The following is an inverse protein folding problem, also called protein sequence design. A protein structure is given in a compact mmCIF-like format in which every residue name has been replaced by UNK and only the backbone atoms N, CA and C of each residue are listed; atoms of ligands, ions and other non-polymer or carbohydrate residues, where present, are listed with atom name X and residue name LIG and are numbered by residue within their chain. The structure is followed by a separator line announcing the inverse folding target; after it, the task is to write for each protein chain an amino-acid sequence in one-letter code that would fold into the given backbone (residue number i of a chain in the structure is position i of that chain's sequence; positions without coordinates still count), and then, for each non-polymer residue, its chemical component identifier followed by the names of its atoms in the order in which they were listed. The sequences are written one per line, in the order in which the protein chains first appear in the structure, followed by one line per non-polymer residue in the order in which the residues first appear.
data_IF_214903908533
#
_entry.id   IF_214903908533
#
_cell.length_a   1.000
_cell.length_b   1.000
_cell.length_c   1.000
_cell.angle_alpha   90.00
_cell.angle_beta   90.00
_cell.angle_gamma   90.00
#
_symmetry.space_group_name_H-M   'P 1'
#
loop_
_entity.id
_entity.type
_entity.pdbx_description
1 polymer ?
#
# COMPACT_ATOMS: atom_id res chain seq x y z
N UNK A 1 -4.80 3.66 19.71
CA UNK A 1 -4.50 3.89 18.69
C UNK A 1 -5.06 3.97 17.35
N UNK A 2 -5.48 2.90 16.69
CA UNK A 2 -6.94 3.43 15.55
C UNK A 2 -7.88 4.22 15.91
N UNK A 3 -8.36 3.80 17.03
CA UNK A 3 -9.84 4.54 17.82
C UNK A 3 -9.54 6.05 18.54
N UNK A 4 -8.14 6.14 18.30
CA UNK A 4 -7.72 7.40 18.68
C UNK A 4 -7.46 8.40 17.76
N UNK A 5 -7.68 8.11 16.28
CA UNK A 5 -7.16 8.27 15.06
C UNK A 5 -8.39 9.44 14.10
N UNK A 6 -8.00 9.96 13.56
CA UNK A 6 -9.05 10.52 12.49
C UNK A 6 -8.92 10.59 11.49
N UNK A 7 -10.11 10.71 10.40
CA UNK A 7 -9.73 10.41 8.67
C UNK A 7 -9.07 11.35 8.37
N UNK A 8 -8.08 10.97 7.39
CA UNK A 8 -7.33 11.46 6.84
C UNK A 8 -7.70 12.77 5.94
N UNK A 9 -9.03 12.98 5.77
CA UNK A 9 -9.17 14.32 5.10
C UNK A 9 -8.81 15.62 5.95
N UNK A 10 -8.43 16.87 5.08
CA UNK A 10 -7.84 17.68 5.48
C UNK A 10 -7.01 17.71 6.66
N UNK A 11 -5.99 16.94 6.64
CA UNK A 11 -5.07 16.08 7.51
C UNK A 11 -3.96 16.34 7.17
N UNK A 12 -2.67 16.41 7.67
CA UNK A 12 -0.72 15.40 7.21
C UNK A 12 -0.78 14.77 6.37
N UNK A 13 -1.94 13.55 6.53
CA UNK A 13 -2.07 12.49 6.11
C UNK A 13 -2.45 12.80 4.29
N UNK A 14 -3.52 13.20 4.05
CA UNK A 14 -4.02 13.82 3.01
C UNK A 14 -3.01 14.45 2.08
N UNK A 15 -2.37 15.79 2.29
CA UNK A 15 -1.29 16.42 2.20
C UNK A 15 0.31 15.60 1.85
N UNK A 16 0.40 14.39 2.72
CA UNK A 16 1.38 13.80 2.05
C UNK A 16 1.14 12.77 1.14
N UNK A 17 -0.02 12.48 1.16
CA UNK A 17 -0.26 11.75 -0.84
C UNK A 17 -0.51 12.59 -1.81
N UNK A 18 -0.97 13.99 -1.50
CA UNK A 18 -0.91 14.62 -2.47
C UNK A 18 0.48 15.03 -3.11
N UNK A 19 1.31 15.68 -2.21
CA UNK A 19 3.10 15.73 -2.69
C UNK A 19 3.51 14.70 -2.89
N UNK A 20 2.80 13.47 -2.68
CA UNK A 20 2.86 12.23 -3.79
C UNK A 20 2.36 11.97 -5.12
N UNK A 21 1.43 12.48 -5.29
CA UNK A 21 0.87 12.90 -6.85
C UNK A 21 -0.71 11.85 -6.59
N UNK A 22 -0.81 11.02 -5.30
CA UNK A 22 -2.01 10.72 -5.26
C UNK A 22 -3.17 11.15 -4.74
N UNK A 23 -4.01 10.92 -5.49
CA UNK A 23 -5.42 11.70 -5.30
C UNK A 23 -6.64 11.13 -5.51
N UNK A 24 -6.65 9.60 -5.49
CA UNK A 24 -7.38 8.43 -5.64
C UNK A 24 -7.47 8.27 -4.11
N UNK A 25 -7.99 8.81 -2.73
CA UNK A 25 -8.33 9.21 -1.61
C UNK A 25 -9.60 8.60 -1.19
N UNK A 26 -10.75 8.47 -2.03
CA UNK A 26 -11.89 8.06 -1.84
C UNK A 26 -11.80 6.34 -1.17
N UNK A 27 -12.94 5.94 -0.44
CA UNK A 27 -12.76 4.88 0.04
C UNK A 27 -11.34 3.83 0.93
N UNK A 28 -10.84 4.98 1.29
CA UNK A 28 -9.26 4.66 2.24
C UNK A 28 -9.78 4.43 4.05
N UNK A 29 -11.09 4.36 4.26
CA UNK A 29 -11.39 4.16 5.38
C UNK A 29 -10.24 3.03 6.43
N UNK A 30 -9.79 2.49 6.12
CA UNK A 30 -8.29 1.49 6.65
C UNK A 30 -6.98 2.70 6.55
N UNK A 31 -7.25 3.94 6.46
CA UNK A 31 -5.85 5.05 6.52
C UNK A 31 -6.96 5.80 7.99
N UNK A 32 -5.73 6.31 9.09
CA UNK A 32 -6.24 7.42 9.79
C UNK A 32 -5.17 8.13 10.22
N UNK A 33 -5.60 9.01 10.52
CA UNK A 33 -4.36 10.40 11.08
C UNK A 33 -4.67 10.64 12.23
N UNK A 34 -3.11 10.19 13.04
CA UNK A 34 -2.90 10.37 14.56
C UNK A 34 -2.03 11.93 15.07
N UNK A 35 -2.49 12.89 15.22
CA UNK A 35 -1.38 14.11 15.38
C UNK A 35 -0.39 14.13 16.18
N UNK A 36 -0.09 13.24 17.15
CA UNK A 36 0.70 12.68 18.35
C UNK A 36 0.95 11.35 18.69
N UNK A 37 1.44 10.43 17.52
CA UNK A 37 2.18 9.29 17.60
C UNK A 37 3.36 8.93 18.38
N UNK A 38 2.82 8.15 19.73
CA UNK A 38 4.37 7.97 19.67
C UNK A 38 5.35 7.14 18.53
N UNK A 39 6.71 7.66 19.04
CA UNK A 39 7.65 6.81 18.79
C UNK A 39 8.90 6.62 19.54
N UNK A 40 9.69 5.87 19.85
CA UNK A 40 10.81 5.37 20.27
C UNK A 40 11.53 4.52 19.82
N UNK A 41 12.76 5.18 19.56
CA UNK A 41 13.83 4.49 18.67
C UNK A 41 14.18 2.95 19.06
N UNK A 42 14.18 2.89 20.70
CA UNK A 42 14.98 1.32 21.35
C UNK A 42 14.27 1.97 22.58
N UNK A 43 14.24 1.37 23.46
CA UNK A 43 13.84 0.94 24.83
C UNK A 43 14.92 2.03 25.78
N UNK A 44 15.76 2.15 25.28
CA UNK A 44 16.90 3.30 26.06
C UNK A 44 16.35 4.90 25.55
N UNK A 45 16.16 5.58 24.47
CA UNK A 45 15.70 6.27 23.96
C UNK A 45 14.37 7.43 24.62
N UNK A 46 14.20 8.31 25.02
CA UNK A 46 13.56 8.89 25.16
C UNK A 46 12.58 9.03 24.08
N UNK A 47 11.18 9.00 24.45
CA UNK A 47 9.79 9.01 23.88
C UNK A 47 9.28 10.18 23.25
N UNK A 48 8.91 10.42 22.36
CA UNK A 48 8.92 11.18 21.52
C UNK A 48 7.67 11.59 21.04
N UNK A 49 6.86 12.34 20.03
CA UNK A 49 5.46 12.27 19.64
C UNK A 49 5.41 12.82 18.08
N UNK A 50 4.88 12.17 17.07
CA UNK A 50 5.13 12.72 15.62
C UNK A 50 3.81 12.95 15.05
N UNK A 51 2.87 13.04 14.10
CA UNK A 51 2.07 13.02 13.68
C UNK A 51 2.12 12.20 12.89
N UNK A 52 1.10 11.35 12.65
CA UNK A 52 1.39 9.83 11.50
C UNK A 52 0.25 9.36 11.29
N UNK A 53 0.63 8.87 9.86
CA UNK A 53 -0.65 8.05 9.58
C UNK A 53 -0.88 6.54 10.07
N UNK A 54 -1.70 6.41 10.03
CA UNK A 54 -2.34 4.90 11.18
C UNK A 54 -2.72 4.23 9.70
N UNK A 55 -2.37 3.26 9.40
CA UNK A 55 -2.91 1.58 8.56
C UNK A 55 -3.67 0.98 9.02
N UNK A 56 -4.82 0.26 9.37
CA UNK A 56 -5.17 -0.81 10.02
C UNK A 56 -4.94 -1.90 9.03
N UNK A 57 -4.52 -3.09 9.26
CA UNK A 57 -4.01 -4.60 8.96
C UNK A 57 -5.19 -5.22 9.72
N UNK A 58 -6.03 -5.86 8.44
CA UNK A 58 -6.74 -6.64 8.80
C UNK A 58 -6.88 -8.14 7.98
N UNK A 59 -7.25 -9.28 8.96
CA UNK A 59 -7.68 -10.33 7.97
C UNK A 59 -8.97 -10.55 6.79
N UNK A 60 -9.23 -11.69 6.36
CA UNK A 60 -10.15 -11.81 5.25
C UNK A 60 -11.55 -11.46 5.59
N UNK A 61 -11.86 -11.32 6.93
CA UNK A 61 -12.86 -11.47 7.43
C UNK A 61 -13.40 -9.66 7.84
N UNK A 62 -11.98 -9.45 7.82
CA UNK A 62 -11.82 -7.89 7.77
C UNK A 62 -11.65 -7.01 9.08
N UNK A 63 -11.50 -8.32 10.19
CA UNK A 63 -11.45 -8.03 11.56
C UNK A 63 -9.70 -7.36 11.54
N UNK A 64 -9.51 -6.22 12.59
CA UNK A 64 -8.23 -5.62 13.05
C UNK A 64 -7.79 -6.34 13.71
N UNK A 65 -6.37 -6.87 12.84
CA UNK A 65 -5.43 -8.00 13.12
C UNK A 65 -3.75 -7.06 13.88
N UNK A 66 -3.86 -6.03 13.27
CA UNK A 66 -2.43 -5.12 13.55
C UNK A 66 -2.49 -3.64 12.89
N UNK A 67 -1.63 -3.10 13.09
CA UNK A 67 -1.79 -1.47 12.32
C UNK A 67 0.08 -1.46 12.02
N UNK A 68 -0.29 -0.32 11.27
CA UNK A 68 1.43 0.03 10.21
C UNK A 68 1.22 1.54 10.64
N UNK A 69 2.48 1.93 11.16
CA UNK A 69 2.53 3.70 11.72
C UNK A 69 3.35 4.21 10.20
N UNK A 70 3.15 5.25 9.32
CA UNK A 70 3.95 6.06 9.12
C UNK A 70 4.26 7.52 9.77
N UNK A 71 5.08 7.57 10.59
CA UNK A 71 5.63 8.66 11.00
C UNK A 71 6.00 10.12 9.66
N UNK A 72 5.08 11.33 9.51
CA UNK A 72 5.57 12.32 8.85
C UNK A 72 5.98 13.30 9.68
N UNK A 73 6.97 14.17 8.80
CA UNK A 73 6.99 15.57 8.89
C UNK A 73 6.42 16.82 8.77
N UNK A 74 5.85 17.82 9.81
CA UNK A 74 5.09 18.57 9.98
C UNK A 74 5.95 19.67 9.37
N UNK A 75 6.90 19.81 9.01
CA UNK A 75 8.01 20.45 8.79
C UNK A 75 7.84 20.66 6.96
N UNK A 76 7.09 19.47 6.54
CA UNK A 76 6.71 19.68 5.26
C UNK A 76 7.55 18.61 4.51
N UNK A 77 6.94 18.46 2.67
CA UNK A 77 7.99 17.49 1.88
C UNK A 77 8.82 17.68 1.79
N UNK A 78 9.70 17.01 1.60
CA UNK A 78 11.52 17.16 0.67
C UNK A 78 11.52 15.66 -0.28
N UNK A 79 12.38 15.79 -1.12
CA UNK A 79 12.45 14.82 -1.87
C UNK A 79 13.01 13.73 -1.41
N UNK A 80 14.46 14.11 -0.51
CA UNK A 80 14.35 12.66 0.33
C UNK A 80 13.98 12.21 1.37
N UNK A 81 13.28 12.55 1.82
CA UNK A 81 12.09 11.97 2.74
C UNK A 81 10.64 11.58 2.37
N UNK A 82 10.41 12.31 1.37
CA UNK A 82 9.17 12.18 0.95
C UNK A 82 8.18 12.30 1.46
N UNK A 83 8.16 13.05 2.69
CA UNK A 83 7.09 13.87 3.52
C UNK A 83 7.29 12.71 4.77
N UNK A 84 8.40 12.08 4.74
CA UNK A 84 8.22 11.16 6.28
C UNK A 84 9.39 11.81 7.18
N UNK A 85 8.38 11.57 8.30
CA UNK A 85 9.75 12.33 9.22
C UNK A 85 10.64 11.81 9.54
N UNK A 86 12.04 12.94 10.22
CA UNK A 86 13.23 12.65 9.40
C UNK A 86 13.60 12.13 10.86
N UNK A 87 13.16 10.74 11.61
CA UNK A 87 13.39 9.83 12.30
C UNK A 87 14.28 8.39 12.00
N UNK A 88 14.84 7.89 12.51
CA UNK A 88 16.01 6.63 11.90
C UNK A 88 14.71 5.53 11.61
N UNK A 89 13.34 5.04 11.92
CA UNK A 89 12.54 4.32 11.54
C UNK A 89 11.13 5.07 11.13
N UNK A 90 10.72 5.75 10.60
CA UNK A 90 9.53 6.80 9.97
C UNK A 90 8.57 5.75 9.61
N UNK A 91 8.69 4.65 9.65
CA UNK A 91 7.87 3.25 9.48
C UNK A 91 7.59 2.28 10.57
N UNK A 92 6.77 1.13 10.78
CA UNK A 92 6.84 0.56 12.02
C UNK A 92 4.99 -0.67 12.09
N UNK A 93 5.37 -1.55 11.73
CA UNK A 93 4.39 -2.12 12.21
C UNK A 93 3.94 -2.59 13.48
N UNK A 94 3.05 -3.39 13.91
CA UNK A 94 2.74 -4.33 15.07
C UNK A 94 1.64 -4.63 14.98
N UNK A 95 1.07 -6.38 15.46
CA UNK A 95 0.10 -6.92 15.85
C UNK A 95 0.54 -8.38 14.90
N UNK A 96 -0.53 -8.50 14.44
CA UNK A 96 -0.66 -9.92 14.01
C UNK A 96 -0.53 -9.63 12.20
N UNK A 97 0.64 -9.81 11.35
CA UNK A 97 0.63 -9.11 9.92
C UNK A 97 0.70 -10.44 8.92
N UNK A 98 1.06 -11.70 9.30
CA UNK A 98 1.67 -12.52 8.35
C UNK A 98 -0.16 -12.85 8.06
N UNK A 99 -0.02 -12.89 6.33
CA UNK A 99 -1.50 -13.23 5.37
C UNK A 99 -1.87 -11.77 5.38
N UNK A 100 -1.69 -10.86 6.66
CA UNK A 100 -2.83 -9.83 6.35
C UNK A 100 -2.58 -8.99 5.92
N UNK A 101 -3.40 -7.28 5.47
CA UNK A 101 -3.09 -6.51 4.67
C UNK A 101 -3.68 -5.28 5.07
N UNK A 102 -2.65 -4.27 4.60
CA UNK A 102 -3.85 -2.96 4.41
C UNK A 102 -4.94 -2.70 3.54
N UNK A 103 -6.06 -2.64 3.29
CA UNK A 103 -7.17 -3.14 2.33
C UNK A 103 -8.08 -1.91 1.67
N UNK A 104 -7.81 -2.14 0.44
CA UNK A 104 -8.97 -0.81 -0.48
C UNK A 104 -9.59 -1.26 -1.37
N UNK A 105 -10.60 -1.60 -0.83
CA UNK A 105 -12.07 -1.96 -1.63
C UNK A 105 -11.70 -3.76 -0.97
N UNK A 106 -12.91 -3.90 -1.08
CA UNK A 106 -13.68 -5.90 -1.69
C UNK A 106 -12.71 -6.21 -2.46
N UNK A 107 -12.09 -7.75 -2.10
CA UNK A 107 -11.74 -8.14 -2.91
C UNK A 107 -12.53 -9.11 -3.32
N UNK A 108 -12.91 -9.28 -4.64
CA UNK A 108 -13.87 -10.29 -5.68
C UNK A 108 -13.13 -11.62 -6.49
N UNK A 109 -13.59 -11.47 -7.55
CA UNK A 109 -12.90 -12.37 -8.51
C UNK A 109 -11.17 -11.94 -9.06
N UNK A 110 -11.29 -10.59 -8.71
CA UNK A 110 -10.03 -10.01 -9.06
C UNK A 110 -9.49 -8.98 -8.20
N UNK A 111 -8.20 -9.04 -7.56
CA UNK A 111 -7.73 -7.80 -7.47
C UNK A 111 -6.30 -7.57 -7.44
N UNK A 112 -5.38 -6.41 -6.84
CA UNK A 112 -4.20 -6.40 -6.77
C UNK A 112 -3.81 -6.67 -5.36
N UNK A 113 -1.91 -7.08 -5.64
CA UNK A 113 -1.45 -6.89 -4.34
C UNK A 113 0.09 -6.35 -4.51
N UNK A 114 0.53 -5.51 -3.69
CA UNK A 114 1.81 -5.21 -3.85
C UNK A 114 1.98 -4.82 -2.37
N UNK A 115 3.60 -4.47 -2.08
CA UNK A 115 3.99 -4.35 -0.77
C UNK A 115 3.49 -2.58 0.13
N UNK A 116 3.84 -1.86 -1.20
CA UNK A 116 3.54 -0.30 -0.42
C UNK A 116 2.17 0.02 -0.20
N UNK A 117 1.95 1.11 0.86
CA UNK A 117 0.33 1.66 0.85
C UNK A 117 0.74 2.35 -0.89
N UNK A 118 1.82 3.26 -0.78
CA UNK A 118 1.91 4.46 -1.59
C UNK A 118 1.83 3.99 -3.34
N UNK A 119 2.73 2.91 -3.17
CA UNK A 119 2.83 1.44 -4.35
C UNK A 119 1.21 1.40 -4.88
N UNK A 120 0.36 0.72 -4.03
CA UNK A 120 -1.00 0.35 -4.46
C UNK A 120 -1.93 1.84 -4.51
N UNK A 121 -1.89 2.68 -3.86
CA UNK A 121 -2.84 3.80 -3.77
C UNK A 121 -2.45 4.81 -5.37
N UNK A 122 -0.71 4.55 -5.76
CA UNK A 122 -0.80 4.87 -6.95
C UNK A 122 -1.68 4.27 -7.85
N UNK A 123 -1.57 3.40 -8.28
CA UNK A 123 -2.07 2.47 -8.91
C UNK A 123 -3.17 2.44 -8.97
N UNK A 124 -4.04 2.82 -7.49
CA UNK A 124 -5.55 3.53 -7.72
C UNK A 124 -5.86 4.40 -8.56
N UNK A 125 -4.85 5.81 -9.06
CA UNK A 125 -5.23 6.23 -9.24
C UNK A 125 -5.66 6.10 -10.97
N UNK A 126 -5.05 5.19 -11.20
CA UNK A 126 -5.78 4.57 -12.78
C UNK A 126 -5.97 3.66 -13.10
N UNK A 127 -6.69 2.62 -12.02
CA UNK A 127 -7.30 1.48 -11.64
C UNK A 127 -8.16 1.92 -10.48
N UNK A 128 -8.97 2.73 -10.43
CA UNK A 128 -9.80 2.97 -9.63
C UNK A 128 -10.74 1.94 -8.90
N UNK A 129 -11.06 1.38 -9.94
CA UNK A 129 -12.71 0.14 -9.55
C UNK A 129 -11.93 -1.21 -8.79
N UNK A 130 -10.19 -1.37 -9.16
CA UNK A 130 -9.58 -2.47 -8.71
C UNK A 130 -9.22 -2.72 -7.13
N UNK A 131 -10.22 -3.90 -6.50
CA UNK A 131 -9.63 -4.17 -5.06
C UNK A 131 -7.90 -3.93 -5.07
N UNK A 132 -7.68 -3.78 -4.24
CA UNK A 132 -5.97 -3.53 -3.63
C UNK A 132 -5.71 -3.95 -2.65
N UNK A 133 -4.46 -4.71 -2.16
CA UNK A 133 -4.28 -4.90 -1.05
C UNK A 133 -2.65 -4.61 -0.46
N UNK A 134 -2.02 -4.37 0.42
CA UNK A 134 -0.71 -3.43 0.67
C UNK A 134 -0.45 -4.29 1.35
N UNK A 135 0.52 -5.22 1.44
CA UNK A 135 1.07 -6.27 2.42
C UNK A 135 2.43 -5.89 3.10
N UNK A 136 2.57 -4.74 2.96
CA UNK A 136 3.66 -3.86 3.83
C UNK A 136 5.55 -4.15 4.00
N UNK A 137 5.67 -5.42 3.32
CA UNK A 137 7.02 -6.12 2.84
C UNK A 137 6.78 -6.82 1.84
N UNK A 138 8.44 -6.82 1.58
CA UNK A 138 8.40 -7.90 0.69
C UNK A 138 7.70 -9.75 1.05
N UNK A 139 8.25 -9.83 2.79
CA UNK A 139 8.30 -11.10 3.27
C UNK A 139 6.24 -11.31 3.52
N UNK A 140 5.39 -10.25 3.69
CA UNK A 140 4.50 -10.21 4.08
C UNK A 140 3.55 -10.91 2.82
N UNK A 141 3.79 -9.76 1.61
CA UNK A 141 3.66 -10.01 -0.17
C UNK A 141 3.77 -11.44 -0.10
N UNK A 142 4.97 -11.93 -0.31
CA UNK A 142 4.82 -13.81 -0.28
C UNK A 142 3.92 -14.06 0.49
N UNK A 143 3.30 -13.80 1.55
CA UNK A 143 2.97 -15.12 3.18
C UNK A 143 1.07 -14.63 3.01
N UNK A 144 0.77 -13.52 1.80
CA UNK A 144 -0.80 -12.68 1.68
C UNK A 144 -1.97 -13.89 1.67
N UNK A 145 -3.02 -13.69 2.37
CA UNK A 145 -4.11 -14.70 2.54
C UNK A 145 -5.20 -14.24 1.00
N UNK A 146 -5.00 -15.64 0.13
CA UNK A 146 -6.09 -15.40 -0.94
C UNK A 146 -7.70 -15.81 -0.41
N UNK A 147 -8.62 -14.85 -0.76
CA UNK A 147 -9.75 -14.77 -0.54
C UNK A 147 -10.62 -16.18 -1.38
N UNK A 148 -11.33 -16.49 -1.07
CA UNK A 148 -11.69 -17.93 -1.69
C UNK A 148 -12.60 -17.79 -3.24
N UNK A 149 -12.91 -16.22 -3.30
CA UNK A 149 -13.65 -15.68 -4.52
C UNK A 149 -12.57 -15.41 -5.72
N UNK A 150 -11.25 -15.39 -5.37
CA UNK A 150 -10.36 -15.06 -6.34
C UNK A 150 -9.80 -15.97 -7.24
N UNK A 151 -9.87 -14.99 -8.29
CA UNK A 151 -9.84 -15.76 -9.75
C UNK A 151 -8.12 -15.49 -10.26
N UNK A 152 -8.28 -14.18 -10.25
CA UNK A 152 -6.89 -13.78 -11.11
C UNK A 152 -5.90 -12.57 -9.64
N UNK A 153 -4.88 -12.78 -9.40
CA UNK A 153 -3.97 -11.69 -8.76
C UNK A 153 -3.50 -10.82 -9.70
N UNK A 154 -3.20 -9.23 -10.03
CA UNK A 154 -2.49 -8.55 -9.88
C UNK A 154 -1.81 -8.59 -9.20
N UNK A 155 -0.51 -9.06 -9.28
CA UNK A 155 0.72 -8.62 -8.63
C UNK A 155 1.91 -6.86 -9.17
N UNK A 156 1.43 -5.85 -8.42
CA UNK A 156 2.26 -5.18 -8.35
C UNK A 156 3.85 -5.11 -7.98
N UNK A 157 4.89 -5.23 -8.81
CA UNK A 157 5.87 -5.26 -8.49
C UNK A 157 6.75 -4.05 -7.89
N UNK A 158 7.33 -4.63 -7.02
CA UNK A 158 8.58 -3.39 -6.78
C UNK A 158 9.75 -3.62 -7.69
N UNK A 159 10.55 -2.76 -8.13
CA UNK A 159 11.81 -3.00 -8.91
C UNK A 159 12.88 -2.96 -7.95
N UNK A 160 13.17 -4.02 -7.15
CA UNK A 160 13.92 -4.69 -6.14
C UNK A 160 14.24 -6.17 -5.95
N UNK A 161 15.84 -6.87 -6.06
CA UNK A 161 15.45 -8.20 -5.50
C UNK A 161 14.30 -8.73 -4.13
N UNK A 162 14.20 -8.16 -3.38
CA UNK A 162 13.27 -8.49 -2.57
C UNK A 162 11.52 -8.63 -2.93
N UNK A 163 11.41 -7.67 -3.82
CA UNK A 163 10.49 -7.59 -4.52
C UNK A 163 10.12 -8.71 -5.73
N UNK A 164 11.92 -9.30 -6.22
CA UNK A 164 11.26 -10.25 -7.32
C UNK A 164 11.63 -11.78 -6.53
N UNK A 165 12.03 -12.11 -5.19
CA UNK A 165 11.56 -13.21 -4.38
C UNK A 165 10.39 -13.19 -4.15
N UNK A 166 9.65 -12.92 -3.61
CA UNK A 166 8.49 -12.34 -2.75
C UNK A 166 7.27 -12.46 -3.81
N UNK A 167 7.90 -12.16 -5.30
CA UNK A 167 6.60 -11.86 -6.54
C UNK A 167 6.84 -13.50 -7.09
N UNK A 168 7.67 -14.16 -6.95
CA UNK A 168 8.20 -16.09 -7.34
C UNK A 168 7.11 -16.40 -6.52
N UNK A 169 7.54 -16.43 -4.97
CA UNK A 169 7.05 -17.41 -4.05
C UNK A 169 5.24 -16.66 -4.31
N UNK A 170 4.98 -15.91 -4.59
CA UNK A 170 3.16 -15.49 -4.51
C UNK A 170 2.94 -16.08 -6.02
N UNK A 171 3.76 -15.87 -6.76
CA UNK A 171 2.98 -16.66 -8.25
C UNK A 171 2.91 -18.44 -8.06
N UNK A 172 3.35 -19.02 -7.64
CA UNK A 172 3.84 -20.58 -7.12
C UNK A 172 2.49 -20.51 -6.32
N UNK A 173 1.96 -19.91 -5.46
CA UNK A 173 1.06 -19.96 -4.13
C UNK A 173 -0.21 -19.62 -5.58
N UNK A 174 -0.16 -19.02 -5.82
CA UNK A 174 -1.03 -18.41 -6.28
C UNK A 174 -1.64 -19.08 -7.62
N UNK A 175 -0.64 -19.97 -8.14
CA UNK A 175 -0.82 -21.17 -9.39
C UNK A 175 -1.30 -22.27 -8.38
N UNK A 176 -0.75 -22.67 -7.43
CA UNK A 176 -1.30 -24.14 -6.47
C UNK A 176 -2.59 -23.78 -6.45
N UNK A 177 -2.89 -22.68 -5.94
CA UNK A 177 -4.65 -22.39 -5.48
C UNK A 177 -5.22 -21.97 -6.55
N UNK A 178 -5.11 -22.33 -7.59
CA UNK A 178 -6.07 -21.90 -8.57
C UNK A 178 -6.39 -20.45 -9.28
N UNK A 179 -5.05 -19.82 -8.94
CA UNK A 179 -5.51 -18.12 -9.25
C UNK A 179 -4.71 -18.04 -10.57
N UNK A 180 -4.94 -16.96 -11.49
CA UNK A 180 -4.15 -16.46 -12.26
C UNK A 180 -3.30 -15.54 -11.72
N UNK A 181 -1.82 -15.66 -11.88
CA UNK A 181 -1.25 -14.82 -11.62
C UNK A 181 -0.80 -13.93 -12.79
N UNK A 182 -0.88 -12.86 -12.53
CA UNK A 182 -0.46 -11.13 -13.72
C UNK A 182 0.84 -10.52 -13.21
N UNK A 183 1.85 -10.28 -13.05
CA UNK A 183 2.61 -9.60 -12.70
C UNK A 183 2.63 -8.04 -13.40
N UNK A 184 2.30 -6.94 -12.87
CA UNK A 184 2.48 -5.84 -13.31
C UNK A 184 3.76 -4.75 -12.97
N UNK A 185 4.58 -4.44 -13.69
CA UNK A 185 5.70 -3.77 -13.36
C UNK A 185 5.69 -2.38 -13.70
N UNK A 186 6.51 -1.47 -12.65
CA UNK A 186 6.53 0.07 -13.07
C UNK A 186 7.67 0.40 -13.77
N UNK A 187 7.74 1.25 -14.37
CA UNK A 187 8.77 1.81 -15.11
C UNK A 187 9.78 2.23 -14.76
N UNK A 188 10.14 2.77 -13.54
CA UNK A 188 11.15 2.98 -12.52
C UNK A 188 11.02 2.17 -11.47
N UNK A 189 11.59 2.59 -10.54
CA UNK A 189 11.61 1.94 -9.15
C UNK A 189 10.28 0.84 -8.53
N UNK A 190 9.38 2.13 -8.72
CA UNK A 190 8.17 2.05 -8.04
C UNK A 190 6.71 2.72 -8.60
N UNK A 191 5.67 2.14 -8.58
CA UNK A 191 3.79 2.95 -8.82
C UNK A 191 4.18 4.32 -8.70
N UNK A 192 4.73 4.47 -7.45
CA UNK A 192 4.63 5.67 -6.99
C UNK A 192 5.48 6.62 -7.66
N UNK A 193 6.89 6.16 -7.93
CA UNK A 193 7.89 6.80 -8.35
C UNK A 193 7.42 7.00 -9.70
N UNK A 194 6.54 6.35 -10.58
CA UNK A 194 6.08 6.55 -12.12
C UNK A 194 5.01 7.52 -12.36
N UNK A 195 4.20 7.61 -10.80
CA UNK A 195 3.35 8.74 -10.61
C UNK A 195 3.95 9.87 -10.55
N UNK A 196 4.91 10.31 -9.73
CA UNK A 196 5.47 11.22 -9.37
C UNK A 196 6.45 11.88 -10.56
N UNK A 197 6.66 10.86 -11.03
CA UNK A 197 8.61 11.42 -12.27
C UNK A 197 7.61 11.61 -14.12
N UNK A 198 6.93 10.80 -14.12
CA UNK A 198 6.43 10.53 -15.07
C UNK A 198 5.07 10.43 -15.41
N UNK A 199 4.44 11.08 -14.26
CA UNK A 199 2.57 12.33 -14.57
C UNK A 199 1.82 10.51 -14.43
N UNK A 200 0.72 10.86 -14.21
CA UNK A 200 -0.40 10.36 -13.84
C UNK A 200 -1.07 9.58 -15.56
N UNK A 201 -1.07 10.28 -17.07
CA UNK A 201 -1.43 9.96 -18.14
C UNK A 201 -0.02 8.61 -18.54
N UNK A 202 1.46 8.82 -18.32
CA UNK A 202 2.05 7.47 -18.37
C UNK A 202 1.70 6.50 -17.76
N UNK A 203 1.48 6.78 -16.23
CA UNK A 203 0.99 5.51 -15.56
C UNK A 203 -0.27 4.68 -15.89
N UNK A 204 -1.20 5.94 -16.50
CA UNK A 204 -2.29 4.63 -16.96
C UNK A 204 -2.09 4.57 -18.15
N UNK A 205 -1.06 4.91 -19.02
CA UNK A 205 -0.51 3.99 -20.43
C UNK A 205 -0.31 2.64 -19.94
N UNK A 206 0.85 2.79 -18.78
CA UNK A 206 1.87 1.90 -18.77
C UNK A 206 1.37 0.72 -18.13
N UNK A 207 0.42 0.96 -17.01
CA UNK A 207 -0.26 -0.25 -16.56
C UNK A 207 -1.63 -0.50 -17.31
N UNK A 208 -2.07 0.45 -17.92
CA UNK A 208 -3.69 -0.58 -18.58
C UNK A 208 -3.05 -1.70 -19.62
N UNK A 209 -1.96 -0.92 -20.03
CA UNK A 209 -1.24 -2.24 -21.31
C UNK A 209 -0.97 -3.49 -20.84
N UNK A 210 -0.55 -3.38 -19.38
CA UNK A 210 -0.63 -5.04 -18.60
C UNK A 210 -1.70 -5.07 -17.88
N UNK A 211 -2.75 -4.88 -17.92
CA UNK A 211 -4.11 -5.18 -17.75
C UNK A 211 -4.93 -6.59 -18.66
N UNK A 212 -5.12 -7.61 -17.97
CA UNK A 212 -5.88 -8.41 -19.23
C UNK A 212 -6.92 -7.72 -19.63
N UNK A 213 -7.52 -8.16 -20.89
CA UNK A 213 -8.34 -7.60 -22.07
C UNK A 213 -9.95 -7.95 -21.29
N UNK A 214 -9.79 -8.90 -20.15
CA UNK A 214 -11.05 -9.53 -19.79
C UNK A 214 -11.24 -8.02 -18.65
N UNK A 215 -10.43 -7.42 -18.25
CA UNK A 215 -10.68 -7.01 -16.57
C UNK A 215 -10.77 -5.33 -16.70
N UNK A 216 -9.90 -5.00 -18.61
CA UNK A 216 -10.12 -3.36 -18.79
C UNK A 216 -11.31 -2.58 -18.44
N UNK A 217 -12.55 -3.38 -18.62
CA UNK A 217 -13.70 -2.48 -19.06
C UNK A 217 -14.51 -2.70 -16.95
N UNK A 218 -13.91 -3.90 -16.16
CA UNK A 218 -13.87 -3.73 -14.57
C UNK A 218 -13.06 -2.76 -14.44
N UNK A 219 -11.81 -2.37 -14.35
CA UNK A 219 -10.71 -1.89 -13.79
C UNK A 219 -10.53 -0.55 -14.09
N UNK A 220 -10.72 -0.05 -15.11
CA UNK A 220 -10.30 1.54 -15.32
C UNK A 220 -11.71 2.12 -15.85
#
# INVERSE_FOLDING_TARGET
MFAMSQPISRTLVETYFRNRGITALHGTGSLRFHPRCFYRPDEHSPTETWPAMIASVTDLAGQLTGAHRTWLDPGGFTESMLGKAPIDTPRRAMGDLLGHAVRFGVAGEVMAAGEGIETMLSLRCVLPTLPMVAALSAAHLSAILFPDTLRRLYIARDDDPAGDGAMATLIDRAQEAGIEPIVISPRLGDFNEDLRLLGIDTLRAASGAQISAQDVARVM
#
